data_IF_898661662913
#
_entry.id   IF_898661662913
#
_cell.length_a   1.000
_cell.length_b   1.000
_cell.length_c   1.000
_cell.angle_alpha   90.00
_cell.angle_beta   90.00
_cell.angle_gamma   90.00
#
_symmetry.space_group_name_H-M   'P 1'
#
loop_
_entity.id
_entity.type
_entity.pdbx_description
1 polymer ?
2 non-polymer ?
3 non-polymer ?
4 non-polymer ?
5 non-polymer ?
6 non-polymer ?
7 water ?
#
# COMPACT_ATOMS: atom_id res chain seq x y z
N UNK A 2 -17.73 -15.50 -11.17
CA UNK A 2 -17.66 -14.00 -11.09
C UNK A 2 -16.30 -13.40 -11.47
N UNK A 3 -16.33 -12.58 -12.52
CA UNK A 3 -15.12 -12.05 -13.16
C UNK A 3 -14.70 -10.68 -12.61
N UNK A 4 -15.59 -10.05 -11.85
CA UNK A 4 -15.31 -8.73 -11.31
C UNK A 4 -14.67 -8.91 -9.93
N UNK A 5 -13.38 -8.61 -9.85
CA UNK A 5 -12.64 -8.78 -8.61
C UNK A 5 -13.00 -7.69 -7.62
N UNK A 6 -13.08 -8.07 -6.35
CA UNK A 6 -13.29 -7.13 -5.26
C UNK A 6 -12.18 -6.07 -5.24
N UNK A 7 -12.57 -4.81 -5.17
CA UNK A 7 -11.67 -3.68 -5.17
C UNK A 7 -11.10 -3.45 -3.75
N UNK A 8 -10.42 -4.45 -3.19
CA UNK A 8 -9.92 -4.40 -1.81
C UNK A 8 -8.66 -5.24 -1.70
N UNK A 9 -7.98 -5.09 -0.57
CA UNK A 9 -6.78 -5.87 -0.25
C UNK A 9 -7.20 -7.04 0.63
N UNK A 10 -8.52 -7.24 0.75
CA UNK A 10 -9.06 -8.37 1.52
C UNK A 10 -8.45 -9.71 1.16
N UNK A 11 -8.29 -9.99 -0.12
CA UNK A 11 -7.71 -11.28 -0.55
C UNK A 11 -6.27 -11.44 -0.05
N UNK A 12 -5.55 -10.33 0.05
CA UNK A 12 -4.16 -10.35 0.55
C UNK A 12 -4.09 -10.46 2.08
N UNK A 13 -4.88 -9.67 2.78
CA UNK A 13 -4.80 -9.65 4.26
C UNK A 13 -5.37 -10.94 4.87
N UNK A 14 -6.24 -11.62 4.10
CA UNK A 14 -6.82 -12.89 4.55
C UNK A 14 -6.08 -14.08 3.98
N UNK A 15 -4.99 -13.81 3.28
CA UNK A 15 -4.16 -14.84 2.67
C UNK A 15 -3.16 -15.32 3.72
N UNK A 16 -3.57 -16.34 4.47
CA UNK A 16 -2.90 -16.72 5.71
C UNK A 16 -1.45 -17.19 5.53
N UNK A 17 -1.09 -17.65 4.33
CA UNK A 17 0.25 -18.21 4.09
C UNK A 17 1.34 -17.22 3.67
N UNK A 18 0.96 -15.97 3.42
CA UNK A 18 1.92 -14.97 2.93
C UNK A 18 3.05 -14.70 3.92
N UNK A 19 4.27 -14.71 3.41
CA UNK A 19 5.48 -14.41 4.18
C UNK A 19 5.99 -12.99 3.87
N UNK A 20 5.78 -12.55 2.63
CA UNK A 20 6.20 -11.22 2.17
C UNK A 20 5.06 -10.46 1.50
N UNK A 21 4.86 -9.23 1.93
CA UNK A 21 3.99 -8.31 1.25
C UNK A 21 4.80 -7.07 0.90
N UNK A 22 5.27 -7.02 -0.34
CA UNK A 22 6.01 -5.85 -0.83
C UNK A 22 5.03 -4.77 -1.25
N UNK A 23 5.44 -3.51 -1.10
CA UNK A 23 4.63 -2.37 -1.51
C UNK A 23 5.51 -1.43 -2.33
N UNK A 24 5.12 -1.15 -3.56
CA UNK A 24 5.96 -0.33 -4.46
C UNK A 24 5.16 0.59 -5.33
N UNK A 25 5.84 1.58 -5.91
CA UNK A 25 5.18 2.62 -6.67
C UNK A 25 6.05 3.87 -6.72
N UNK A 26 5.61 4.85 -7.49
CA UNK A 26 6.41 6.08 -7.67
C UNK A 26 6.54 6.82 -6.32
N UNK A 27 7.53 7.71 -6.20
CA UNK A 27 7.69 8.51 -4.98
C UNK A 27 6.44 9.34 -4.73
N UNK A 28 5.99 9.41 -3.46
CA UNK A 28 4.86 10.29 -3.05
C UNK A 28 3.44 9.80 -3.27
N UNK A 29 3.29 8.57 -3.78
CA UNK A 29 1.97 8.01 -4.13
C UNK A 29 1.24 7.46 -2.91
N UNK A 30 1.98 7.09 -1.88
CA UNK A 30 1.35 6.67 -0.62
C UNK A 30 1.77 5.31 -0.16
N UNK A 31 3.03 4.96 -0.41
CA UNK A 31 3.54 3.69 0.02
C UNK A 31 3.75 3.57 1.52
N UNK A 32 4.26 4.63 2.15
CA UNK A 32 4.40 4.65 3.61
C UNK A 32 3.02 4.46 4.19
N UNK A 33 2.07 5.26 3.72
CA UNK A 33 0.69 5.20 4.22
C UNK A 33 0.03 3.82 4.02
N UNK A 34 0.13 3.28 2.81
CA UNK A 34 -0.47 1.98 2.48
C UNK A 34 0.21 0.81 3.19
N UNK A 35 1.54 0.77 3.18
CA UNK A 35 2.27 -0.30 3.84
C UNK A 35 2.05 -0.29 5.36
N UNK A 36 2.11 0.89 5.97
CA UNK A 36 1.76 1.05 7.40
C UNK A 36 0.33 0.64 7.75
N UNK A 37 -0.64 1.01 6.90
CA UNK A 37 -2.03 0.66 7.15
C UNK A 37 -2.26 -0.84 7.06
N UNK A 38 -1.69 -1.47 6.02
CA UNK A 38 -1.70 -2.93 5.88
C UNK A 38 -1.09 -3.64 7.10
N UNK A 39 0.10 -3.20 7.53
CA UNK A 39 0.75 -3.76 8.72
C UNK A 39 -0.09 -3.61 9.99
N UNK A 40 -0.74 -2.47 10.16
CA UNK A 40 -1.62 -2.23 11.30
C UNK A 40 -2.82 -3.17 11.27
N UNK A 41 -3.41 -3.35 10.09
CA UNK A 41 -4.52 -4.28 9.90
C UNK A 41 -4.12 -5.72 10.17
N UNK A 42 -3.00 -6.15 9.61
CA UNK A 42 -2.52 -7.50 9.88
C UNK A 42 -2.30 -7.74 11.37
N UNK A 43 -1.62 -6.81 12.04
CA UNK A 43 -1.31 -6.93 13.48
C UNK A 43 -2.57 -7.01 14.34
N UNK A 44 -3.55 -6.17 14.02
CA UNK A 44 -4.83 -6.13 14.74
C UNK A 44 -5.68 -7.39 14.56
N UNK A 45 -5.67 -7.92 13.34
CA UNK A 45 -6.46 -9.11 13.02
C UNK A 45 -5.92 -10.37 13.65
N UNK A 46 -4.60 -10.47 13.76
CA UNK A 46 -4.05 -11.65 14.41
C UNK A 46 -3.06 -11.24 15.52
N UNK A 47 -3.60 -10.80 16.67
CA UNK A 47 -2.80 -10.24 17.79
C UNK A 47 -1.76 -11.19 18.38
N UNK A 48 -1.87 -12.49 18.12
CA UNK A 48 -0.89 -13.44 18.67
C UNK A 48 0.24 -13.75 17.72
N UNK A 49 0.18 -13.17 16.53
CA UNK A 49 1.26 -13.33 15.56
C UNK A 49 2.05 -12.03 15.43
N UNK A 50 3.33 -12.18 15.14
CA UNK A 50 4.29 -11.08 15.07
C UNK A 50 4.55 -10.63 13.63
N UNK A 51 4.47 -9.32 13.42
CA UNK A 51 4.59 -8.70 12.10
C UNK A 51 5.71 -7.67 12.09
N UNK A 52 6.42 -7.61 10.97
CA UNK A 52 7.44 -6.59 10.75
C UNK A 52 7.08 -5.72 9.57
N UNK A 53 7.14 -4.41 9.79
CA UNK A 53 7.06 -3.46 8.71
C UNK A 53 8.44 -2.85 8.52
N UNK A 54 9.02 -3.07 7.35
CA UNK A 54 10.34 -2.56 7.00
C UNK A 54 10.27 -1.62 5.80
N UNK A 55 10.98 -0.50 5.89
CA UNK A 55 11.07 0.45 4.78
C UNK A 55 12.52 0.63 4.37
N UNK A 56 12.77 0.68 3.06
CA UNK A 56 14.09 0.98 2.54
C UNK A 56 14.21 2.45 2.12
N UNK A 57 13.14 3.21 2.33
CA UNK A 57 13.15 4.63 2.02
C UNK A 57 14.30 5.34 2.74
N UNK A 58 15.12 6.11 2.00
CA UNK A 58 16.15 6.93 2.65
C UNK A 58 15.54 8.16 3.31
N UNK A 59 14.72 7.91 4.32
CA UNK A 59 13.94 8.93 5.02
C UNK A 59 13.41 8.28 6.28
N UNK A 60 13.09 9.10 7.28
CA UNK A 60 12.42 8.60 8.47
C UNK A 60 10.92 8.48 8.21
N UNK A 61 10.55 7.78 7.14
CA UNK A 61 9.16 7.70 6.75
C UNK A 61 8.27 7.00 7.77
N UNK A 62 8.70 5.83 8.23
CA UNK A 62 7.95 5.09 9.24
C UNK A 62 7.93 5.82 10.58
N UNK A 63 9.05 6.43 10.94
CA UNK A 63 9.15 7.20 12.17
C UNK A 63 8.12 8.30 12.20
N UNK A 64 8.03 9.07 11.10
CA UNK A 64 7.12 10.21 11.05
C UNK A 64 5.67 9.76 10.96
N UNK A 65 5.41 8.66 10.25
CA UNK A 65 4.04 8.13 10.09
C UNK A 65 3.47 7.60 11.42
N UNK A 66 4.33 6.96 12.20
CA UNK A 66 3.94 6.35 13.48
C UNK A 66 4.16 7.27 14.68
N UNK A 67 4.87 8.38 14.44
CA UNK A 67 5.23 9.33 15.50
C UNK A 67 6.08 8.66 16.58
N UNK A 68 7.07 7.88 16.13
CA UNK A 68 7.89 7.09 17.03
C UNK A 68 9.22 6.92 16.33
N UNK A 69 10.31 6.85 17.07
CA UNK A 69 11.64 6.71 16.46
C UNK A 69 11.98 5.26 16.12
N UNK A 70 12.27 5.01 14.83
CA UNK A 70 12.69 3.68 14.35
C UNK A 70 14.08 3.72 13.76
N UNK A 71 14.65 2.54 13.51
CA UNK A 71 16.00 2.47 12.95
C UNK A 71 16.31 1.13 12.35
N UNK A 72 17.60 0.79 12.28
CA UNK A 72 18.05 -0.44 11.66
C UNK A 72 17.61 -1.67 12.45
N UNK A 73 17.47 -1.51 13.76
CA UNK A 73 17.00 -2.56 14.64
C UNK A 73 15.49 -2.43 14.81
N UNK A 74 14.77 -3.54 14.63
CA UNK A 74 13.31 -3.55 14.76
C UNK A 74 12.89 -3.16 16.18
N UNK A 75 11.81 -2.39 16.29
CA UNK A 75 11.29 -1.88 17.55
C UNK A 75 9.79 -1.97 17.51
N UNK A 76 9.18 -2.36 18.63
CA UNK A 76 7.75 -2.60 18.66
C UNK A 76 7.06 -1.26 18.56
N UNK A 77 5.89 -1.25 17.93
CA UNK A 77 5.07 -0.05 17.84
C UNK A 77 4.30 0.12 19.13
N UNK A 78 4.29 1.35 19.66
CA UNK A 78 3.56 1.69 20.88
C UNK A 78 2.06 1.56 20.65
N UNK A 79 1.42 0.70 21.43
CA UNK A 79 0.00 0.41 21.27
C UNK A 79 -0.35 -0.76 20.35
N UNK A 80 0.67 -1.36 19.72
CA UNK A 80 0.51 -2.56 18.89
C UNK A 80 1.70 -3.47 19.11
N UNK A 81 1.74 -4.17 20.27
CA UNK A 81 2.93 -4.93 20.68
C UNK A 81 3.37 -6.03 19.72
N UNK A 82 2.49 -6.46 18.81
CA UNK A 82 2.85 -7.50 17.83
C UNK A 82 3.28 -6.95 16.46
N UNK A 83 3.44 -5.63 16.38
CA UNK A 83 4.00 -5.00 15.19
C UNK A 83 5.33 -4.35 15.53
N UNK A 84 6.34 -4.67 14.72
CA UNK A 84 7.64 -3.99 14.78
C UNK A 84 7.89 -3.22 13.49
N UNK A 85 8.68 -2.16 13.58
CA UNK A 85 9.08 -1.38 12.41
C UNK A 85 10.58 -1.25 12.30
N UNK A 86 11.05 -1.17 11.07
CA UNK A 86 12.47 -1.12 10.78
C UNK A 86 12.70 -0.20 9.58
N UNK A 87 13.64 0.73 9.73
CA UNK A 87 14.10 1.58 8.64
C UNK A 87 15.54 1.18 8.33
N UNK A 88 15.74 0.58 7.17
CA UNK A 88 17.08 0.18 6.77
C UNK A 88 17.33 0.60 5.32
N UNK A 89 18.36 1.41 5.14
CA UNK A 89 18.75 1.93 3.85
C UNK A 89 19.86 1.02 3.31
N UNK A 90 19.49 -0.03 2.54
CA UNK A 90 20.49 -1.00 2.11
C UNK A 90 21.10 -0.56 0.79
N UNK A 156 8.96 -13.61 12.15
CA UNK A 156 7.72 -12.86 11.90
C UNK A 156 6.78 -13.68 11.04
N UNK A 157 5.48 -13.61 11.33
CA UNK A 157 4.51 -14.30 10.51
C UNK A 157 4.59 -13.76 9.08
N UNK A 158 4.58 -12.44 8.95
CA UNK A 158 4.66 -11.81 7.63
C UNK A 158 5.46 -10.52 7.73
N UNK A 159 6.22 -10.25 6.68
CA UNK A 159 6.96 -9.02 6.57
C UNK A 159 6.31 -8.14 5.50
N UNK A 160 5.93 -6.93 5.91
CA UNK A 160 5.38 -5.93 5.00
C UNK A 160 6.53 -4.97 4.66
N UNK A 161 6.76 -4.74 3.37
CA UNK A 161 8.03 -4.18 2.92
C UNK A 161 7.81 -3.01 1.96
N UNK A 162 7.93 -1.79 2.49
CA UNK A 162 7.90 -0.56 1.68
C UNK A 162 9.22 -0.45 0.92
N UNK A 163 9.12 -0.56 -0.40
CA UNK A 163 10.29 -0.69 -1.29
C UNK A 163 10.87 0.63 -1.81
N UNK A 164 10.35 1.76 -1.32
CA UNK A 164 10.92 3.07 -1.67
C UNK A 164 12.47 3.08 -1.59
N UNK A 165 13.15 3.67 -2.60
CA UNK A 165 12.65 4.11 -3.91
C UNK A 165 12.47 2.88 -4.78
N UNK A 166 11.25 2.64 -5.23
CA UNK A 166 10.93 1.35 -5.86
C UNK A 166 11.82 1.01 -7.06
N UNK A 167 12.09 2.01 -7.90
CA UNK A 167 12.93 1.83 -9.08
C UNK A 167 14.34 1.37 -8.78
N UNK A 168 14.85 1.65 -7.58
CA UNK A 168 16.15 1.16 -7.14
C UNK A 168 16.03 -0.16 -6.39
N UNK A 169 15.02 -0.27 -5.52
CA UNK A 169 14.85 -1.49 -4.72
C UNK A 169 14.56 -2.71 -5.58
N UNK A 170 13.94 -2.49 -6.74
CA UNK A 170 13.72 -3.56 -7.70
C UNK A 170 15.03 -4.16 -8.27
N UNK A 171 16.16 -3.55 -7.93
CA UNK A 171 17.46 -4.16 -8.22
C UNK A 171 17.84 -5.09 -7.07
N UNK A 172 17.47 -4.71 -5.84
CA UNK A 172 17.83 -5.44 -4.62
C UNK A 172 17.07 -6.76 -4.50
N UNK A 173 15.78 -6.73 -4.80
CA UNK A 173 14.95 -7.92 -4.73
C UNK A 173 15.42 -9.01 -5.70
N UNK A 174 16.41 -8.67 -6.51
CA UNK A 174 17.04 -9.60 -7.46
C UNK A 174 18.10 -10.45 -6.78
N UNK A 220 19.49 -17.13 -2.84
CA UNK A 220 18.63 -17.61 -3.94
C UNK A 220 17.44 -18.43 -3.47
N UNK A 221 17.50 -18.94 -2.23
CA UNK A 221 16.36 -19.68 -1.66
C UNK A 221 15.26 -18.68 -1.26
N UNK A 222 15.68 -17.42 -1.10
CA UNK A 222 14.78 -16.29 -0.93
C UNK A 222 13.99 -16.05 -2.22
N UNK A 223 14.65 -16.28 -3.36
CA UNK A 223 14.02 -16.14 -4.67
C UNK A 223 12.88 -17.13 -4.89
N UNK A 224 13.04 -18.33 -4.35
CA UNK A 224 11.98 -19.35 -4.41
C UNK A 224 10.78 -18.91 -3.59
N UNK A 225 11.04 -18.21 -2.48
CA UNK A 225 9.97 -17.57 -1.72
C UNK A 225 9.30 -16.46 -2.52
N UNK A 226 10.11 -15.60 -3.14
CA UNK A 226 9.59 -14.43 -3.86
C UNK A 226 8.73 -14.78 -5.08
N UNK A 227 9.05 -15.90 -5.72
CA UNK A 227 8.37 -16.33 -6.93
C UNK A 227 7.22 -17.30 -6.66
N UNK A 228 6.94 -17.54 -5.38
CA UNK A 228 5.84 -18.38 -4.94
C UNK A 228 4.65 -17.49 -4.53
N UNK A 229 3.56 -17.51 -5.31
CA UNK A 229 2.38 -16.65 -5.05
C UNK A 229 1.65 -16.91 -3.73
N UNK A 230 1.91 -18.08 -3.12
CA UNK A 230 1.34 -18.43 -1.82
C UNK A 230 2.12 -17.80 -0.68
N UNK A 231 3.35 -17.36 -0.96
CA UNK A 231 4.22 -16.80 0.07
C UNK A 231 4.53 -15.30 -0.11
N UNK A 232 4.47 -14.81 -1.34
CA UNK A 232 4.91 -13.45 -1.67
C UNK A 232 3.94 -12.79 -2.64
N UNK A 233 3.54 -11.57 -2.32
CA UNK A 233 2.77 -10.73 -3.24
C UNK A 233 3.37 -9.31 -3.23
N UNK A 234 3.12 -8.56 -4.29
CA UNK A 234 3.63 -7.18 -4.42
C UNK A 234 2.44 -6.29 -4.73
N UNK A 235 2.10 -5.38 -3.81
CA UNK A 235 1.01 -4.39 -3.99
C UNK A 235 1.62 -3.14 -4.62
N UNK A 236 1.08 -2.76 -5.77
CA UNK A 236 1.48 -1.54 -6.48
C UNK A 236 0.61 -0.41 -5.98
N UNK A 237 1.23 0.73 -5.70
CA UNK A 237 0.49 1.93 -5.33
C UNK A 237 0.76 3.01 -6.35
N UNK A 238 -0.25 3.80 -6.68
CA UNK A 238 -0.06 4.77 -7.70
C UNK A 238 -1.05 5.89 -7.41
N UNK A 239 -0.86 7.04 -8.03
CA UNK A 239 -1.91 8.07 -8.10
C UNK A 239 -2.45 8.12 -9.52
N UNK A 240 -3.63 8.72 -9.71
CA UNK A 240 -4.26 8.74 -11.02
C UNK A 240 -3.77 9.91 -11.91
N UNK A 241 -2.53 9.85 -12.35
CA UNK A 241 -1.96 10.84 -13.29
C UNK A 241 -0.97 10.06 -14.14
N UNK A 242 -0.49 10.69 -15.22
CA UNK A 242 0.19 10.00 -16.29
C UNK A 242 1.44 9.28 -15.83
N UNK A 243 2.34 9.99 -15.14
CA UNK A 243 3.66 9.41 -14.79
C UNK A 243 3.53 8.18 -13.89
N UNK A 244 2.74 8.31 -12.83
CA UNK A 244 2.53 7.22 -11.88
C UNK A 244 1.88 6.01 -12.55
N UNK A 245 0.80 6.24 -13.28
CA UNK A 245 0.16 5.17 -14.02
C UNK A 245 1.13 4.42 -14.95
N UNK A 246 1.81 5.15 -15.83
CA UNK A 246 2.69 4.50 -16.79
C UNK A 246 3.86 3.81 -16.15
N UNK A 247 4.39 4.38 -15.07
CA UNK A 247 5.46 3.75 -14.30
C UNK A 247 4.96 2.51 -13.54
N UNK A 248 3.70 2.55 -13.12
CA UNK A 248 3.07 1.37 -12.50
C UNK A 248 2.97 0.23 -13.53
N UNK A 249 2.54 0.56 -14.76
CA UNK A 249 2.44 -0.42 -15.86
C UNK A 249 3.81 -1.04 -16.08
N UNK A 250 4.82 -0.19 -16.15
CA UNK A 250 6.20 -0.66 -16.35
C UNK A 250 6.71 -1.56 -15.23
N UNK A 251 6.40 -1.18 -14.01
CA UNK A 251 6.85 -1.92 -12.84
C UNK A 251 6.22 -3.32 -12.82
N UNK A 252 4.92 -3.38 -13.12
CA UNK A 252 4.19 -4.66 -13.19
C UNK A 252 4.78 -5.58 -14.27
N UNK A 253 5.08 -5.03 -15.44
CA UNK A 253 5.65 -5.81 -16.53
C UNK A 253 6.97 -6.42 -16.09
N UNK A 254 7.77 -5.64 -15.38
CA UNK A 254 9.04 -6.11 -14.87
C UNK A 254 8.88 -7.15 -13.76
N UNK A 255 7.94 -6.92 -12.85
CA UNK A 255 7.67 -7.91 -11.80
C UNK A 255 7.20 -9.24 -12.40
N UNK A 256 6.33 -9.17 -13.40
CA UNK A 256 5.85 -10.38 -14.08
C UNK A 256 6.97 -11.17 -14.75
N UNK A 257 7.96 -10.45 -15.29
CA UNK A 257 9.10 -11.08 -15.96
C UNK A 257 10.00 -11.79 -14.97
N UNK A 258 9.95 -11.38 -13.70
CA UNK A 258 10.70 -12.07 -12.66
C UNK A 258 9.81 -12.96 -11.80
N UNK A 259 8.60 -13.23 -12.29
CA UNK A 259 7.65 -14.14 -11.63
C UNK A 259 7.29 -13.75 -10.18
N UNK A 260 7.32 -12.45 -9.89
CA UNK A 260 6.77 -11.95 -8.63
C UNK A 260 5.29 -11.62 -8.82
N UNK A 261 4.45 -12.17 -7.95
CA UNK A 261 3.00 -12.05 -8.09
C UNK A 261 2.50 -10.64 -7.80
N UNK A 262 1.58 -10.15 -8.63
CA UNK A 262 0.88 -8.89 -8.44
C UNK A 262 -0.60 -9.16 -8.68
N UNK A 263 -1.44 -8.89 -7.70
CA UNK A 263 -2.88 -9.10 -7.89
C UNK A 263 -3.69 -7.90 -7.46
N UNK A 264 -3.03 -6.96 -6.74
CA UNK A 264 -3.75 -5.79 -6.19
C UNK A 264 -2.99 -4.49 -6.43
N UNK A 265 -3.75 -3.44 -6.76
CA UNK A 265 -3.21 -2.12 -7.06
C UNK A 265 -4.05 -1.11 -6.32
N UNK A 266 -3.39 -0.25 -5.57
CA UNK A 266 -4.06 0.81 -4.85
C UNK A 266 -3.90 2.11 -5.64
N UNK A 267 -5.02 2.77 -5.95
CA UNK A 267 -5.01 4.07 -6.59
C UNK A 267 -5.40 5.00 -5.47
N UNK A 268 -4.48 5.89 -5.11
CA UNK A 268 -4.58 6.68 -3.90
C UNK A 268 -4.76 8.15 -4.24
N UNK A 269 -5.26 8.89 -3.23
CA UNK A 269 -5.40 10.35 -3.25
C UNK A 269 -6.50 10.84 -4.21
N UNK A 270 -7.56 10.05 -4.33
CA UNK A 270 -8.64 10.35 -5.26
C UNK A 270 -9.60 11.36 -4.66
N UNK A 271 -10.09 12.26 -5.49
CA UNK A 271 -10.98 13.35 -5.06
C UNK A 271 -12.46 12.99 -5.17
N UNK A 272 -12.81 12.18 -6.17
CA UNK A 272 -14.20 11.76 -6.44
C UNK A 272 -15.16 12.85 -6.94
N UNK A 273 -16.31 12.41 -7.48
CA UNK A 273 -17.29 13.31 -8.12
C UNK A 273 -17.56 14.54 -7.26
N UNK A 274 -17.58 15.69 -7.91
CA UNK A 274 -17.64 16.99 -7.23
C UNK A 274 -16.28 17.26 -6.60
N UNK A 280 -15.76 23.43 -5.46
CA UNK A 280 -14.35 23.65 -5.72
C UNK A 280 -14.02 23.43 -7.19
N UNK A 281 -13.69 24.52 -7.89
CA UNK A 281 -13.36 24.45 -9.31
C UNK A 281 -12.11 23.61 -9.54
N UNK A 282 -11.10 23.83 -8.71
CA UNK A 282 -9.84 23.10 -8.82
C UNK A 282 -10.07 21.59 -8.68
N UNK A 283 -10.84 21.21 -7.66
CA UNK A 283 -11.13 19.82 -7.42
C UNK A 283 -11.93 19.20 -8.55
N UNK A 284 -12.88 19.93 -9.09
CA UNK A 284 -13.60 19.48 -10.22
C UNK A 284 -12.71 19.23 -11.42
N UNK A 285 -11.77 20.12 -11.66
CA UNK A 285 -10.85 20.03 -12.78
C UNK A 285 -9.90 18.86 -12.57
N UNK A 286 -9.41 18.72 -11.34
CA UNK A 286 -8.48 17.64 -10.99
C UNK A 286 -9.15 16.28 -11.03
N UNK A 287 -10.43 16.20 -10.63
CA UNK A 287 -11.20 14.96 -10.70
C UNK A 287 -11.45 14.55 -12.15
N UNK A 288 -11.55 15.53 -13.05
CA UNK A 288 -11.71 15.24 -14.47
C UNK A 288 -10.49 14.46 -14.97
N UNK A 289 -9.29 14.92 -14.61
CA UNK A 289 -8.04 14.19 -14.91
C UNK A 289 -8.01 12.81 -14.27
N UNK A 290 -8.17 12.76 -12.95
CA UNK A 290 -8.17 11.52 -12.19
C UNK A 290 -9.10 10.44 -12.75
N UNK A 291 -10.34 10.80 -13.05
CA UNK A 291 -11.26 9.82 -13.59
C UNK A 291 -10.91 9.30 -14.98
N UNK A 292 -10.17 10.10 -15.76
CA UNK A 292 -9.78 9.71 -17.11
C UNK A 292 -8.80 8.57 -16.97
N UNK A 293 -7.86 8.72 -16.06
CA UNK A 293 -6.89 7.65 -15.84
C UNK A 293 -7.47 6.50 -15.02
N UNK A 294 -8.39 6.80 -14.11
CA UNK A 294 -9.12 5.76 -13.36
C UNK A 294 -9.88 4.83 -14.30
N UNK A 295 -10.57 5.42 -15.27
CA UNK A 295 -11.31 4.66 -16.28
C UNK A 295 -10.38 3.78 -17.10
N UNK A 296 -9.19 4.30 -17.40
CA UNK A 296 -8.19 3.53 -18.11
C UNK A 296 -7.66 2.37 -17.25
N UNK A 297 -7.38 2.65 -15.98
CA UNK A 297 -6.99 1.63 -15.00
C UNK A 297 -8.03 0.53 -14.83
N UNK A 298 -9.30 0.92 -14.79
CA UNK A 298 -10.38 -0.07 -14.66
C UNK A 298 -10.29 -1.14 -15.74
N UNK A 299 -9.95 -0.71 -16.95
CA UNK A 299 -9.78 -1.60 -18.06
C UNK A 299 -8.44 -2.34 -17.97
N UNK A 300 -7.33 -1.62 -17.80
CA UNK A 300 -6.01 -2.25 -17.65
C UNK A 300 -5.97 -3.31 -16.56
N UNK A 301 -6.69 -3.06 -15.47
CA UNK A 301 -6.58 -3.85 -14.26
C UNK A 301 -7.84 -4.66 -13.93
N UNK A 302 -8.59 -5.02 -14.99
CA UNK A 302 -9.75 -5.92 -14.89
C UNK A 302 -9.49 -7.25 -14.22
N UNK A 303 -8.27 -7.76 -14.37
CA UNK A 303 -7.91 -9.03 -13.79
C UNK A 303 -7.28 -8.82 -12.43
N UNK A 304 -7.39 -7.61 -11.88
CA UNK A 304 -6.74 -7.28 -10.60
C UNK A 304 -7.75 -6.71 -9.62
N UNK A 305 -7.40 -6.78 -8.33
CA UNK A 305 -8.09 -6.01 -7.29
C UNK A 305 -7.58 -4.58 -7.41
N UNK A 306 -8.48 -3.67 -7.75
CA UNK A 306 -8.15 -2.27 -7.96
C UNK A 306 -8.88 -1.45 -6.90
N UNK A 307 -8.10 -0.99 -5.92
CA UNK A 307 -8.59 -0.35 -4.70
C UNK A 307 -8.58 1.17 -4.93
N UNK A 308 -9.73 1.81 -4.77
CA UNK A 308 -9.82 3.26 -4.94
C UNK A 308 -9.83 3.91 -3.56
N UNK A 309 -8.79 4.68 -3.26
CA UNK A 309 -8.63 5.29 -1.93
C UNK A 309 -8.73 6.79 -1.99
N UNK A 310 -9.55 7.39 -1.11
CA UNK A 310 -9.68 8.82 -1.21
C UNK A 310 -8.54 9.63 -0.56
N UNK A 311 -8.27 10.79 -1.15
CA UNK A 311 -7.55 11.87 -0.46
C UNK A 311 -8.29 12.34 0.80
N UNK A 312 -7.57 12.37 1.91
CA UNK A 312 -8.16 12.80 3.17
C UNK A 312 -7.85 14.27 3.49
N UNK A 313 -8.48 14.80 4.53
CA UNK A 313 -8.39 16.23 4.83
C UNK A 313 -7.11 16.68 5.49
N UNK A 314 -6.16 15.75 5.65
CA UNK A 314 -4.83 16.05 6.17
C UNK A 314 -3.98 14.80 6.02
N UNK A 315 -2.69 14.96 6.31
CA UNK A 315 -1.72 13.87 6.28
C UNK A 315 -2.14 12.75 7.22
N UNK A 316 -1.63 11.54 6.97
CA UNK A 316 -2.10 10.37 7.72
C UNK A 316 -1.01 9.92 8.68
N UNK A 317 -1.14 10.29 9.96
CA UNK A 317 -0.05 10.06 10.91
C UNK A 317 -0.64 9.53 12.21
N UNK A 318 0.10 8.61 12.81
CA UNK A 318 -0.29 8.00 14.08
C UNK A 318 -0.99 6.68 13.85
N UNK A 319 -0.90 5.77 14.80
CA UNK A 319 -1.47 4.43 14.63
C UNK A 319 -2.99 4.47 14.46
N UNK A 320 -3.64 5.37 15.19
CA UNK A 320 -5.10 5.50 15.13
C UNK A 320 -5.58 5.92 13.75
N UNK A 321 -4.96 6.95 13.19
CA UNK A 321 -5.30 7.40 11.84
C UNK A 321 -4.96 6.38 10.75
N UNK A 322 -3.84 5.69 10.91
CA UNK A 322 -3.48 4.62 9.99
C UNK A 322 -4.48 3.48 9.99
N UNK A 323 -4.98 3.15 11.17
CA UNK A 323 -6.07 2.19 11.33
C UNK A 323 -7.31 2.63 10.57
N UNK A 324 -7.71 3.89 10.76
CA UNK A 324 -8.86 4.47 10.05
C UNK A 324 -8.72 4.45 8.53
N UNK A 325 -7.54 4.78 8.03
CA UNK A 325 -7.28 4.72 6.60
C UNK A 325 -7.41 3.29 6.09
N UNK A 326 -6.87 2.33 6.84
CA UNK A 326 -6.86 0.93 6.43
C UNK A 326 -8.25 0.32 6.23
N UNK A 327 -9.26 0.93 6.86
CA UNK A 327 -10.64 0.48 6.76
C UNK A 327 -11.12 0.44 5.31
N UNK A 328 -10.79 1.47 4.54
CA UNK A 328 -11.21 1.51 3.15
C UNK A 328 -10.28 0.85 2.17
N UNK A 329 -9.21 0.26 2.67
CA UNK A 329 -8.42 -0.66 1.88
C UNK A 329 -9.12 -2.01 1.85
N UNK A 330 -9.99 -2.25 2.83
CA UNK A 330 -10.60 -3.58 2.99
C UNK A 330 -12.10 -3.62 2.67
N UNK A 331 -12.74 -2.45 2.67
CA UNK A 331 -14.14 -2.31 2.30
C UNK A 331 -14.23 -1.15 1.31
N UNK A 332 -14.96 -1.35 0.20
CA UNK A 332 -14.93 -0.33 -0.86
C UNK A 332 -15.45 1.01 -0.38
N UNK A 333 -14.67 2.06 -0.62
CA UNK A 333 -15.04 3.42 -0.24
C UNK A 333 -16.15 3.94 -1.15
N UNK A 334 -17.21 4.42 -0.52
CA UNK A 334 -18.30 5.05 -1.26
C UNK A 334 -18.27 6.53 -0.90
N UNK A 335 -17.89 7.40 -1.85
CA UNK A 335 -17.77 8.83 -1.54
C UNK A 335 -19.09 9.48 -1.15
N UNK A 336 -20.22 8.93 -1.59
CA UNK A 336 -21.55 9.44 -1.23
C UNK A 336 -21.96 9.10 0.21
N UNK A 337 -21.41 8.03 0.76
CA UNK A 337 -21.80 7.58 2.09
C UNK A 337 -20.69 7.63 3.14
N UNK A 338 -19.43 7.55 2.70
CA UNK A 338 -18.30 7.33 3.61
C UNK A 338 -17.36 8.53 3.82
N UNK A 339 -17.75 9.70 3.31
CA UNK A 339 -16.85 10.86 3.25
C UNK A 339 -16.49 11.52 4.59
N UNK A 340 -17.11 11.07 5.68
CA UNK A 340 -16.75 11.52 7.02
C UNK A 340 -15.27 11.24 7.31
N UNK A 341 -14.76 10.14 6.76
CA UNK A 341 -13.34 9.76 6.90
C UNK A 341 -12.39 10.90 6.51
N UNK A 342 -12.75 11.67 5.49
CA UNK A 342 -11.94 12.80 5.03
C UNK A 342 -11.64 13.79 6.17
N UNK A 343 -12.59 13.95 7.08
CA UNK A 343 -12.51 14.93 8.17
C UNK A 343 -12.38 14.29 9.55
N UNK A 344 -12.30 12.97 9.57
CA UNK A 344 -12.35 12.17 10.79
C UNK A 344 -10.96 11.93 11.39
N UNK A 345 -9.91 12.51 10.82
CA UNK A 345 -8.54 12.29 11.32
C UNK A 345 -8.10 13.24 12.42
N UNK A 346 -7.58 12.70 13.50
CA UNK A 346 -7.25 13.46 14.69
C UNK A 346 -5.76 13.47 14.87
X LIG B 1 5.29 7.56 -0.37
X LIG B 1 4.73 6.82 -1.56
X LIG B 1 6.38 8.50 -0.79
X LIG B 1 5.69 6.70 0.81
X LIG B 1 3.44 8.76 1.52
X LIG B 1 2.58 7.62 1.97
X LIG B 1 4.60 9.15 2.40
X LIG B 1 4.02 8.50 0.03
X LIG B 1 2.45 10.01 1.25
X LIG B 1 2.95 11.28 0.83
X LIG B 1 2.28 12.30 1.73
X LIG B 1 0.88 12.28 1.45
X LIG B 1 2.45 11.98 3.21
X LIG B 1 2.77 13.21 3.87
X LIG B 1 1.12 11.34 3.65
X LIG B 1 0.63 11.68 4.95
X LIG B 1 0.16 11.89 2.62
X LIG B 1 -0.90 10.98 2.13
X LIG B 1 -0.77 9.81 1.47
X LIG B 1 -1.98 9.32 1.11
X LIG B 1 -2.92 10.20 1.52
X LIG B 1 -4.39 10.30 1.44
X LIG B 1 -5.14 9.32 0.87
X LIG B 1 -4.96 11.38 2.00
X LIG B 1 -4.24 12.36 2.59
X LIG B 1 -2.91 12.35 2.69
X LIG B 1 -2.21 11.31 2.19
X LIG C 1 -11.47 21.73 -3.34
X LIG D 1 11.80 8.66 -2.56
X LIG E 1 8.75 2.44 -9.89
X LIG E 1 7.46 2.90 -9.58
X LIG E 1 8.92 2.32 -11.41
X LIG E 1 9.38 3.54 -11.95
X LIG E 1 9.87 1.17 -11.76
X LIG E 1 11.15 1.66 -12.13
X LIG F 1 -3.40 -11.54 -13.97
X LIG F 1 -2.33 -11.45 -14.92
X LIG F 1 -2.83 -11.58 -12.56
X LIG F 1 -3.55 -10.67 -11.72
X LIG F 1 -2.99 -13.03 -11.98
X LIG F 1 -2.96 -12.95 -10.57
X LIG G 1 10.03 10.97 14.42
X LIG G 1 10.82 10.39 15.43
X LIG G 1 8.61 11.10 14.96
X LIG G 1 8.65 11.48 16.32
X LIG G 1 7.87 12.16 14.16
X LIG G 1 6.70 12.54 14.87
X LIG H 1 4.32 -14.03 -14.37
#
# INVERSE_FOLDING_TARGET
MDLELEPTLESIVQHDSLKWIFVGGKGGVGKTTTSSSVAVQLALAQPNEQFLLISTDPAHNLSDAFCQKFGKDARKVEGLPNLSCMEIDPEAAMSDLQQQASQYNNDPNDPLKSMMSDMTGSIPGIDEALSFMEVLKHIKNQKVLEGEDNSNAISYKTIIFDTAPTGHTLRFLQLPSTLEKLLSKFKDLSGKLGPMLSMMGGGQQQDIFEKLNEVQKNVSEVNEQFTNPELTTFICVCISEFLSLYETERMIQELMSYNMDVNSIVVNQLLFAEGDDHSCKRCESRWKMQKKYLDQMGELYEDYHLVKMPLLGCEIRGVENLKKFSKFLLKPYDPKADSDIVFDLEEK
ADP PB O1B O2B O3B PA O1A O2A O3A O5' C5' C4' O4' C3' O3' C2' O2' C1' N9 C8 N7 C5 C6 N6 N1 C2 N3 C4
ZN ZN
MG MG
GOL C1 O1 C2 O2 C3 O3
GOL C1 O1 C2 O2 C3 O3
GOL C1 O1 C2 O2 C3 O3
NA NA
#
